data_IF_144179501325
#
_entry.id   IF_144179501325
#
_cell.length_a   1.000
_cell.length_b   1.000
_cell.length_c   1.000
_cell.angle_alpha   90.00
_cell.angle_beta   90.00
_cell.angle_gamma   90.00
#
_symmetry.space_group_name_H-M   'P 1'
#
loop_
_entity.id
_entity.type
_entity.pdbx_description
1 polymer ?
#
# COMPACT_ATOMS: atom_id res chain seq x y z
N UNK A 1 -13.71 -31.91 -6.78
CA UNK A 1 -13.61 -30.71 -7.81
C UNK A 1 -11.87 -30.19 -7.30
N UNK A 2 -11.78 -30.07 -8.09
CA UNK A 2 -9.93 -29.74 -7.81
C UNK A 2 -9.97 -28.17 -7.67
N UNK A 3 -10.34 -27.73 -6.68
CA UNK A 3 -10.48 -26.01 -6.37
C UNK A 3 -8.95 -25.66 -6.53
N UNK A 4 -8.33 -24.33 -7.04
CA UNK A 4 -7.04 -23.74 -6.79
C UNK A 4 -7.14 -22.26 -6.16
N UNK A 5 -6.18 -22.35 -5.76
CA UNK A 5 -5.66 -20.55 -4.68
C UNK A 5 -4.77 -20.37 -4.45
N UNK A 6 -4.33 -18.94 -4.67
CA UNK A 6 -2.59 -18.27 -4.30
C UNK A 6 -2.68 -19.44 -3.02
N UNK A 7 -1.61 -19.50 -2.97
CA UNK A 7 -0.63 -20.06 -1.13
C UNK A 7 0.04 -19.01 -0.76
N UNK A 8 -0.01 -18.33 0.91
CA UNK A 8 1.06 -17.35 0.93
C UNK A 8 2.04 -17.27 1.05
N UNK A 9 2.99 -18.67 1.50
CA UNK A 9 3.76 -19.50 2.02
C UNK A 9 4.89 -18.31 0.67
N UNK A 10 3.88 -19.38 -0.42
CA UNK A 10 4.76 -19.38 -2.06
C UNK A 10 4.77 -17.49 -2.41
N UNK A 11 3.81 -16.75 -1.88
CA UNK A 11 3.84 -15.21 -2.35
C UNK A 11 4.63 -14.36 -1.60
N UNK A 12 5.01 -14.77 -0.07
CA UNK A 12 5.62 -14.20 0.54
C UNK A 12 7.57 -14.51 0.46
N UNK A 13 7.51 -16.24 0.45
CA UNK A 13 9.04 -16.22 0.13
C UNK A 13 9.69 -16.21 -1.20
N UNK A 14 8.85 -16.31 -2.16
CA UNK A 14 9.27 -16.99 -3.57
C UNK A 14 8.88 -15.60 -4.48
N UNK A 15 7.97 -15.20 -3.81
CA UNK A 15 7.19 -14.15 -4.56
C UNK A 15 6.84 -14.70 -5.73
N UNK A 16 5.95 -15.70 -5.40
CA UNK A 16 4.92 -16.65 -6.77
C UNK A 16 3.57 -16.33 -6.39
N UNK A 17 2.89 -15.98 -7.32
CA UNK A 17 1.57 -15.83 -7.38
C UNK A 17 0.67 -16.62 -8.37
N UNK A 18 1.45 -17.58 -8.39
CA UNK A 18 0.56 -18.74 -9.37
C UNK A 18 -0.76 -19.36 -8.26
N UNK A 19 -1.69 -20.10 -8.76
CA UNK A 19 -2.66 -20.82 -7.79
C UNK A 19 -2.20 -22.18 -8.25
N UNK A 20 -2.36 -23.02 -7.25
CA UNK A 20 -2.29 -24.52 -6.78
C UNK A 20 -3.46 -25.19 -6.27
N UNK A 21 -3.32 -26.17 -6.46
CA UNK A 21 -4.39 -27.12 -6.31
C UNK A 21 -4.60 -27.14 -4.80
N UNK A 22 -6.08 -27.35 -4.47
CA UNK A 22 -5.83 -27.00 -2.69
C UNK A 22 -7.37 -27.57 -2.78
N UNK A 23 -7.42 -28.62 -1.15
CA UNK A 23 -8.60 -29.17 -0.28
C UNK A 23 -9.70 -27.98 -0.37
N UNK A 24 -11.19 -28.69 -0.68
CA UNK A 24 -11.72 -27.69 -0.68
C UNK A 24 -12.39 -27.05 0.96
N UNK A 25 -11.80 -27.57 2.20
CA UNK A 25 -11.51 -26.76 3.09
C UNK A 25 -9.90 -25.34 3.08
N UNK A 26 -8.64 -26.03 2.37
CA UNK A 26 -8.36 -25.07 2.35
C UNK A 26 -8.73 -23.95 1.56
N UNK A 27 -9.03 -24.21 0.62
CA UNK A 27 -9.58 -23.34 -0.24
C UNK A 27 -10.83 -22.19 0.19
N UNK A 28 -11.88 -22.99 1.05
CA UNK A 28 -12.98 -22.16 1.78
C UNK A 28 -11.75 -21.13 3.12
N UNK A 29 -11.46 -21.46 3.56
CA UNK A 29 -10.00 -21.10 4.60
C UNK A 29 -9.63 -19.25 3.48
N UNK A 30 -8.82 -19.98 2.31
CA UNK A 30 -7.74 -19.24 2.17
C UNK A 30 -8.63 -17.42 1.20
N UNK A 31 -10.00 -18.18 0.75
CA UNK A 31 -10.87 -17.20 0.02
C UNK A 31 -11.27 -15.88 1.34
N UNK A 32 -11.28 -16.80 2.59
CA UNK A 32 -11.87 -16.12 3.09
C UNK A 32 -10.71 -15.13 3.73
N UNK A 33 -9.74 -15.65 3.84
CA UNK A 33 -8.16 -14.94 4.56
C UNK A 33 -7.56 -14.08 3.28
N UNK A 34 -8.02 -14.17 2.18
CA UNK A 34 -7.70 -13.34 1.09
C UNK A 34 -7.27 -11.99 1.13
N UNK A 35 -8.61 -11.59 1.37
CA UNK A 35 -8.61 -9.90 1.16
C UNK A 35 -8.10 -9.53 2.81
N UNK A 36 -8.34 -10.02 3.53
CA UNK A 36 -7.73 -9.78 5.27
C UNK A 36 -6.18 -9.60 5.43
N UNK A 37 -6.09 -7.76 5.75
CA UNK A 37 -4.96 -7.81 6.49
C UNK A 37 -4.03 -8.51 7.13
N UNK A 38 -3.46 -9.17 7.38
CA UNK A 38 -3.04 -10.22 8.33
C UNK A 38 -1.47 -10.00 8.19
N UNK A 39 -1.03 -9.64 7.34
CA UNK A 39 0.60 -9.90 7.00
C UNK A 39 1.59 -8.95 6.90
N UNK A 40 2.72 -9.51 7.56
CA UNK A 40 3.79 -8.52 7.38
C UNK A 40 4.76 -9.15 6.81
N UNK A 41 5.24 -8.16 5.36
CA UNK A 41 6.07 -8.84 4.48
C UNK A 41 7.46 -9.16 4.77
N UNK A 42 7.70 -7.64 5.55
CA UNK A 42 9.23 -7.00 6.25
C UNK A 42 9.82 -8.27 7.55
N UNK A 43 8.63 -8.54 7.91
CA UNK A 43 8.98 -9.92 8.93
C UNK A 43 9.34 -11.23 8.91
N UNK A 44 8.76 -11.51 7.47
CA UNK A 44 8.59 -12.96 6.99
C UNK A 44 9.96 -13.03 6.19
N UNK A 45 9.96 -11.98 5.21
CA UNK A 45 11.22 -11.82 3.88
C UNK A 45 11.24 -10.33 3.98
N UNK A 46 12.62 -10.26 4.80
CA UNK A 46 13.10 -8.62 4.35
C UNK A 46 13.86 -8.56 3.23
N UNK A 47 13.97 -9.74 2.64
CA UNK A 47 14.50 -9.18 1.03
C UNK A 47 13.75 -8.93 0.18
N UNK A 48 12.16 -9.71 0.38
CA UNK A 48 11.23 -9.23 -0.50
C UNK A 48 10.45 -8.23 -1.26
N UNK A 49 11.28 -6.74 -0.99
CA UNK A 49 11.33 -5.41 -0.86
C UNK A 49 12.15 -5.21 -2.36
N UNK A 50 13.51 -5.91 -1.92
CA UNK A 50 14.43 -5.61 -2.59
C UNK A 50 14.85 -6.18 -4.51
N UNK A 51 13.41 -7.39 -4.31
CA UNK A 51 13.72 -8.04 -5.07
C UNK A 51 12.49 -8.06 -5.80
N UNK A 52 11.42 -7.23 -5.46
CA UNK A 52 10.45 -6.20 -6.77
C UNK A 52 10.42 -4.61 -6.54
N UNK A 53 11.14 -4.17 -8.14
CA UNK A 53 10.60 -3.03 -7.80
C UNK A 53 9.09 -2.40 -7.43
N UNK A 54 7.97 -3.68 -7.82
CA UNK A 54 6.75 -2.84 -7.56
C UNK A 54 6.50 -2.62 -6.64
N UNK A 55 6.97 -4.05 -5.61
CA UNK A 55 6.78 -3.59 -4.36
C UNK A 55 7.29 -3.09 -4.17
N UNK A 56 8.70 -2.54 -3.73
CA UNK A 56 8.99 -1.21 -3.54
C UNK A 56 8.22 -0.02 -3.36
N UNK A 57 8.27 -0.11 -4.36
CA UNK A 57 7.31 1.45 -4.94
C UNK A 57 5.73 1.24 -4.14
N UNK A 58 5.27 0.04 -4.21
CA UNK A 58 3.77 0.36 -3.21
C UNK A 58 4.34 -0.01 -1.29
N UNK A 59 5.32 -0.26 -1.49
CA UNK A 59 5.90 0.25 0.28
C UNK A 59 6.27 1.75 0.03
N UNK A 60 6.89 2.34 -0.54
CA UNK A 60 7.51 3.58 -0.98
C UNK A 60 6.00 4.38 -0.29
N UNK A 61 4.86 4.42 -1.38
CA UNK A 61 3.75 5.02 -1.14
C UNK A 61 3.25 4.46 0.29
N UNK A 62 2.72 3.33 0.49
CA UNK A 62 2.23 3.18 1.80
C UNK A 62 2.66 3.72 2.89
N UNK A 63 4.14 4.29 3.06
CA UNK A 63 4.90 5.07 4.05
C UNK A 63 4.95 6.38 3.74
N UNK A 64 4.57 7.08 2.58
CA UNK A 64 4.60 8.25 2.46
C UNK A 64 3.15 8.74 2.40
N UNK A 65 2.36 7.73 2.03
CA UNK A 65 0.73 8.45 2.38
C UNK A 65 -0.09 7.80 3.91
N UNK A 66 0.91 7.28 4.82
CA UNK A 66 0.74 6.84 6.04
C UNK A 66 1.09 8.57 6.91
N UNK A 67 2.09 8.89 6.30
CA UNK A 67 2.77 10.09 6.65
C UNK A 67 1.79 11.43 6.64
N UNK A 68 1.67 11.60 5.69
CA UNK A 68 0.41 12.45 5.24
C UNK A 68 -0.88 12.40 5.53
N UNK A 69 -1.11 10.84 5.75
CA UNK A 69 -2.92 11.32 6.32
C UNK A 69 -2.73 12.26 7.63
N UNK A 70 -2.01 12.35 8.56
CA UNK A 70 -2.59 13.32 9.77
C UNK A 70 -2.82 14.63 9.53
N UNK A 71 -1.49 14.85 8.40
CA UNK A 71 -1.93 16.59 7.60
C UNK A 71 -3.14 16.77 7.11
N UNK A 72 -3.89 15.97 6.33
CA UNK A 72 -4.69 15.93 5.33
C UNK A 72 -5.75 15.85 6.44
N UNK A 73 -5.82 14.74 7.70
CA UNK A 73 -7.17 14.74 8.79
C UNK A 73 -7.35 16.08 9.37
N UNK A 74 -6.43 16.85 9.34
CA UNK A 74 -6.07 17.69 10.64
C UNK A 74 -6.14 19.11 10.09
N UNK A 75 -5.99 19.37 8.42
CA UNK A 75 -6.12 20.59 7.92
C UNK A 75 -7.73 20.77 7.59
N UNK A 76 -7.99 22.47 7.85
CA UNK A 76 -9.63 22.41 7.42
C UNK A 76 -9.61 22.62 5.72
N UNK A 77 -8.39 22.73 5.28
CA UNK A 77 -8.39 22.79 3.46
C UNK A 77 -8.35 21.80 2.65
N UNK A 78 -8.28 20.88 3.54
CA UNK A 78 -8.46 19.51 2.70
C UNK A 78 -9.72 18.56 2.62
N UNK A 79 -10.65 18.99 2.93
CA UNK A 79 -11.82 18.47 2.68
C UNK A 79 -11.96 17.52 1.30
N UNK A 80 -11.77 18.10 0.13
CA UNK A 80 -12.05 17.06 -0.80
C UNK A 80 -10.59 15.97 -0.85
N UNK A 81 -9.81 15.90 -0.41
CA UNK A 81 -8.88 14.60 -0.24
C UNK A 81 -8.97 14.05 0.76
N UNK A 82 -9.77 14.76 1.82
CA UNK A 82 -10.19 13.49 3.23
C UNK A 82 -11.41 13.12 2.26
N UNK A 83 -11.99 13.97 1.57
CA UNK A 83 -13.33 12.75 1.14
C UNK A 83 -12.37 11.56 0.38
N UNK A 84 -11.74 11.86 -0.48
CA UNK A 84 -11.43 11.04 -1.20
C UNK A 84 -11.14 9.84 -1.07
N UNK A 85 -9.96 10.29 0.03
CA UNK A 85 -9.24 9.11 1.02
C UNK A 85 -10.63 8.16 2.13
N UNK A 86 -11.72 9.13 2.54
CA UNK A 86 -12.67 8.30 3.20
C UNK A 86 -13.43 6.69 2.41
N UNK A 87 -13.52 7.35 1.19
CA UNK A 87 -14.04 6.59 -0.02
C UNK A 87 -13.23 5.86 -0.27
N UNK A 88 -11.85 5.81 -1.07
CA UNK A 88 -10.57 5.10 -1.46
C UNK A 88 -9.77 4.45 -0.91
N UNK A 89 -9.61 4.97 0.23
CA UNK A 89 -8.50 4.66 1.18
C UNK A 89 -8.60 3.39 2.30
N UNK A 90 -8.75 2.25 1.88
CA UNK A 90 -8.84 0.88 3.22
C UNK A 90 -8.33 1.09 4.75
N UNK A 91 -8.70 0.73 5.50
CA UNK A 91 -8.67 1.44 6.62
C UNK A 91 -7.46 0.81 7.46
N UNK A 92 -6.61 -0.43 6.98
CA UNK A 92 -5.92 -0.78 7.39
C UNK A 92 -4.50 0.08 6.97
N UNK A 93 -4.54 1.18 5.42
CA UNK A 93 -3.69 2.07 5.25
C UNK A 93 -3.57 3.13 5.84
N UNK A 94 -4.43 3.50 6.76
CA UNK A 94 -4.11 4.58 7.83
C UNK A 94 -4.02 4.04 8.75
N UNK A 95 -4.09 2.53 9.33
CA UNK A 95 -3.37 2.18 10.37
C UNK A 95 -2.67 1.35 10.80
N UNK A 96 -1.81 0.89 9.72
CA UNK A 96 -0.31 0.34 9.82
C UNK A 96 -0.06 0.33 8.44
N UNK A 97 1.47 0.96 8.54
CA UNK A 97 1.98 1.03 6.94
C UNK A 97 2.57 -0.21 6.55
N UNK A 98 2.86 -1.11 7.54
CA UNK A 98 3.61 -2.30 6.80
C UNK A 98 2.56 -3.59 6.89
N UNK A 99 1.36 -3.55 7.16
CA UNK A 99 0.26 -4.63 7.62
C UNK A 99 -0.62 -4.78 5.91
N UNK A 100 -0.36 -6.19 5.31
CA UNK A 100 -0.84 -5.82 4.21
C UNK A 100 -1.81 -7.33 3.95
N UNK A 101 -2.79 -7.73 2.93
CA UNK A 101 -3.65 -8.66 2.24
C UNK A 101 -2.73 -9.43 1.32
N UNK A 102 -2.98 -10.88 1.29
CA UNK A 102 -2.68 -11.79 0.47
C UNK A 102 -3.48 -10.77 -1.39
N UNK A 103 -4.12 -10.53 -1.19
CA UNK A 103 -5.21 -9.93 -2.18
C UNK A 103 -3.64 -8.60 -2.71
N UNK A 104 -3.74 -7.65 -1.64
CA UNK A 104 -2.47 -6.55 -2.49
C UNK A 104 -1.40 -7.54 -2.88
N UNK A 105 -0.54 -7.84 -2.01
CA UNK A 105 0.13 -8.71 -2.88
C UNK A 105 0.32 -9.31 -4.30
N UNK A 106 -0.60 -10.11 -4.81
CA UNK A 106 -0.80 -10.59 -5.49
C UNK A 106 -1.72 -9.46 -6.60
N UNK A 107 -2.03 -8.51 -6.48
CA UNK A 107 -2.36 -7.28 -7.21
C UNK A 107 -1.35 -6.57 -8.01
N UNK A 108 -0.48 -6.28 -6.68
CA UNK A 108 1.00 -5.58 -7.28
C UNK A 108 2.00 -6.66 -8.16
N UNK A 109 2.19 -7.57 -7.73
CA UNK A 109 2.60 -8.91 -8.70
C UNK A 109 1.88 -9.23 -10.21
N UNK A 110 0.58 -8.65 -10.45
CA UNK A 110 -0.39 -9.20 -11.71
C UNK A 110 0.18 -7.62 -11.94
N UNK A 111 0.24 -6.52 -11.57
CA UNK A 111 0.11 -5.22 -12.02
C UNK A 111 1.63 -4.96 -12.76
N UNK A 112 2.65 -6.19 -12.16
CA UNK A 112 3.86 -6.39 -12.98
C UNK A 112 3.71 -6.93 -14.01
N UNK A 113 3.09 -7.81 -14.20
CA UNK A 113 3.28 -8.85 -15.27
C UNK A 113 2.15 -7.95 -16.77
N UNK A 114 1.19 -7.18 -16.19
CA UNK A 114 0.49 -6.53 -17.25
C UNK A 114 1.18 -5.14 -18.55
N UNK A 115 2.80 -5.22 -18.01
CA UNK A 115 3.17 -4.25 -19.17
C UNK A 115 2.77 -2.53 -18.81
N UNK A 116 3.48 -1.58 -18.56
CA UNK A 116 3.04 -0.80 -18.39
C UNK A 116 1.82 0.13 -18.95
N UNK A 117 1.23 0.01 -18.03
CA UNK A 117 -0.35 0.84 -18.51
C UNK A 117 -1.47 0.09 -17.35
N UNK A 118 -1.20 -0.22 -16.52
CA UNK A 118 -2.69 -0.60 -15.34
C UNK A 118 -2.62 0.32 -14.59
N UNK A 119 -3.99 1.23 -15.10
CA UNK A 119 -4.36 2.38 -14.85
C UNK A 119 -5.65 2.05 -13.66
N UNK A 120 -5.56 0.63 -13.11
CA UNK A 120 -6.84 -0.24 -12.69
C UNK A 120 -6.05 -1.48 -11.24
N UNK A 121 -4.89 -0.82 -11.18
CA UNK A 121 -4.48 -1.75 -9.51
C UNK A 121 -4.04 -0.95 -8.54
N UNK A 122 -4.09 -1.72 -7.65
CA UNK A 122 -3.70 -1.50 -6.02
C UNK A 122 -2.60 -0.29 -6.26
N UNK A 123 -1.56 -0.86 -6.65
CA UNK A 123 -0.36 0.43 -6.72
C UNK A 123 -0.69 1.74 -7.42
N UNK A 124 -1.71 1.71 -8.31
CA UNK A 124 -2.45 2.79 -9.24
C UNK A 124 -3.13 4.11 -8.34
N UNK A 125 -4.10 2.75 -7.67
CA UNK A 125 -4.51 3.88 -6.48
C UNK A 125 -4.12 4.43 -5.01
N UNK A 126 -2.69 3.59 -4.77
CA UNK A 126 -2.32 3.99 -3.85
C UNK A 126 -1.29 5.47 -4.38
N UNK A 127 -0.62 5.44 -5.84
CA UNK A 127 -0.30 6.40 -6.22
C UNK A 127 -0.58 7.70 -6.00
N UNK A 128 -2.02 7.35 -7.04
CA UNK A 128 -3.49 8.52 -7.24
C UNK A 128 -3.24 9.39 -5.72
N UNK A 129 -3.87 8.51 -4.68
CA UNK A 129 -3.89 9.08 -3.07
C UNK A 129 -2.88 9.22 -2.45
N UNK A 130 -1.51 8.95 -3.02
CA UNK A 130 -0.16 9.40 -2.09
C UNK A 130 0.40 10.83 -2.99
N UNK A 131 0.32 10.73 -4.35
CA UNK A 131 0.20 11.90 -5.03
C UNK A 131 -0.43 12.82 -4.95
N UNK A 132 -1.99 12.89 -4.68
CA UNK A 132 -2.74 14.19 -4.33
C UNK A 132 -2.55 14.47 -2.81
N UNK A 133 -2.37 13.39 -1.69
CA UNK A 133 -1.81 14.50 -0.88
C UNK A 133 -0.46 14.70 -0.73
N UNK A 134 0.59 14.34 -1.13
CA UNK A 134 1.51 15.03 -1.24
C UNK A 134 1.53 16.70 -2.08
N UNK A 135 0.57 16.65 -2.75
CA UNK A 135 0.37 18.10 -3.59
C UNK A 135 0.53 18.96 -2.91
N UNK A 136 -1.39 18.33 -1.86
CA UNK A 136 -1.60 19.17 -1.36
C UNK A 136 -0.75 19.52 -0.22
N UNK A 137 0.08 18.92 0.60
CA UNK A 137 0.55 19.82 1.56
C UNK A 137 1.70 20.53 1.10
N UNK A 138 2.16 20.15 -0.07
CA UNK A 138 3.05 21.17 -0.48
C UNK A 138 2.85 22.66 -1.09
N UNK A 139 1.12 22.64 -1.02
CA UNK A 139 0.72 23.70 -1.64
C UNK A 139 -0.16 24.78 -0.53
N UNK A 140 -0.63 23.94 0.26
CA UNK A 140 -1.42 24.47 1.44
C UNK A 140 -0.19 24.97 2.60
N UNK A 141 -0.14 26.47 2.83
CA UNK A 141 0.08 27.07 4.21
C UNK A 141 0.30 26.34 5.78
N UNK A 142 -1.20 26.05 5.71
CA UNK A 142 -1.47 25.18 7.10
C UNK A 142 -0.55 24.06 7.12
N UNK A 143 -0.69 23.23 6.29
CA UNK A 143 0.18 21.95 6.27
C UNK A 143 1.86 22.58 6.49
N UNK A 144 2.06 23.27 5.82
CA UNK A 144 3.42 23.69 5.75
C UNK A 144 4.03 24.12 7.21
N UNK A 145 2.72 24.73 7.41
CA UNK A 145 3.22 25.52 8.94
C UNK A 145 3.39 24.51 10.06
N UNK A 146 2.86 23.20 9.45
CA UNK A 146 2.55 22.25 10.35
C UNK A 146 4.24 20.69 10.56
N UNK A 147 5.20 21.20 9.33
CA UNK A 147 6.45 20.49 9.10
C UNK A 147 7.36 20.77 10.19
N UNK A 148 8.13 20.30 9.80
CA UNK A 148 9.62 20.42 10.63
C UNK A 148 10.88 20.96 9.90
N UNK A 149 11.58 22.01 10.89
CA UNK A 149 13.05 21.97 10.37
C UNK A 149 14.23 20.98 10.97
N UNK A 150 14.84 20.63 9.58
CA UNK A 150 15.97 19.48 9.88
C UNK A 150 16.57 20.10 10.96
N UNK A 151 16.87 19.76 11.82
CA UNK A 151 17.88 19.61 13.17
C UNK A 151 19.41 19.46 12.90
N UNK A 152 19.52 18.99 11.87
CA UNK A 152 21.24 18.77 11.40
C UNK A 152 21.74 20.15 10.53
N UNK A 153 20.92 20.39 9.99
CA UNK A 153 21.30 21.72 8.85
C UNK A 153 20.24 22.93 9.19
N UNK A 154 19.56 23.23 9.79
CA UNK A 154 18.57 24.26 10.19
C UNK A 154 17.84 24.70 9.53
N UNK A 155 18.14 24.53 8.36
CA UNK A 155 17.73 25.21 7.16
C UNK A 155 16.15 25.44 6.87
N UNK A 156 15.54 26.37 6.63
CA UNK A 156 14.59 26.83 6.53
C UNK A 156 13.72 26.11 5.41
N UNK A 157 14.13 25.67 4.29
CA UNK A 157 14.07 25.07 3.18
C UNK A 157 13.84 23.51 3.21
N UNK A 158 12.54 23.22 2.78
CA UNK A 158 11.72 21.74 2.83
C UNK A 158 11.43 21.74 0.55
#
# INVERSE_FOLDING_TARGET
>A
MNQAHYIPAKVLHQWDAKQFTVSCFAHQLLTRLYPEPLLYPSSINSTLYSNSKNLNQFRLFRVQLYHCLPYINTCSRAQRERSILRDSCPVHWSSDKELVSLRELVSVKAGSAAGKGNTAGVLYTLQMLTGMCLDHVAKCQTCQGRGFICEVCFSERA
#
